data_IF_263477603842
#
_entry.id   IF_263477603842
#
_cell.length_a   1.000
_cell.length_b   1.000
_cell.length_c   1.000
_cell.angle_alpha   90.00
_cell.angle_beta   90.00
_cell.angle_gamma   90.00
#
_symmetry.space_group_name_H-M   'P 1'
#
loop_
_entity.id
_entity.type
_entity.pdbx_description
1 polymer ?
#
# COMPACT_ATOMS: atom_id res chain seq x y z
N UNK A 1 54.93 79.23 -21.49
CA UNK A 1 54.60 78.64 -22.82
C UNK A 1 53.68 77.26 -22.70
N UNK A 2 52.15 77.60 -22.83
CA UNK A 2 51.28 77.53 -24.18
C UNK A 2 51.36 75.45 -23.87
N UNK A 3 50.34 74.65 -23.91
CA UNK A 3 48.61 75.57 -24.53
C UNK A 3 47.45 74.53 -23.90
N UNK A 4 46.51 75.38 -23.45
CA UNK A 4 45.57 75.70 -23.14
C UNK A 4 44.63 74.25 -23.61
N UNK A 5 43.44 74.46 -22.79
CA UNK A 5 42.01 74.57 -22.83
C UNK A 5 41.20 74.01 -24.22
N UNK A 6 40.04 73.17 -23.83
CA UNK A 6 38.67 73.34 -23.92
C UNK A 6 37.77 72.43 -23.38
N UNK A 7 36.46 73.95 -23.00
CA UNK A 7 35.42 73.46 -22.27
C UNK A 7 34.82 71.73 -22.38
N UNK A 8 34.12 71.49 -22.07
CA UNK A 8 31.95 71.60 -22.08
C UNK A 8 31.61 70.91 -20.79
N UNK A 9 30.82 71.96 -19.70
CA UNK A 9 29.40 71.48 -18.88
C UNK A 9 28.94 70.28 -19.52
N UNK A 10 28.09 69.35 -18.84
CA UNK A 10 26.86 69.20 -18.52
C UNK A 10 26.46 68.14 -17.79
N UNK A 11 25.52 68.50 -17.00
CA UNK A 11 24.73 67.94 -16.16
C UNK A 11 23.85 66.94 -16.90
N UNK A 12 23.82 65.56 -15.92
CA UNK A 12 22.21 65.19 -16.13
C UNK A 12 22.33 63.71 -15.22
N UNK A 13 21.90 63.32 -14.16
CA UNK A 13 20.20 62.86 -14.27
C UNK A 13 20.44 61.21 -13.37
N UNK A 14 20.05 61.13 -12.26
CA UNK A 14 19.81 59.64 -11.59
C UNK A 14 19.92 58.57 -12.96
N UNK A 15 20.26 57.51 -12.46
CA UNK A 15 19.06 56.69 -12.16
C UNK A 15 19.95 55.04 -11.72
N UNK A 16 19.42 55.05 -10.36
CA UNK A 16 19.79 53.48 -10.20
C UNK A 16 19.21 52.50 -10.80
N UNK A 17 20.26 51.55 -11.06
CA UNK A 17 20.21 50.38 -12.16
C UNK A 17 20.19 49.73 -10.64
N UNK A 18 19.12 49.32 -9.65
CA UNK A 18 18.93 47.93 -9.29
C UNK A 18 19.14 46.61 -9.57
N UNK A 19 20.26 45.77 -9.24
CA UNK A 19 20.82 45.07 -10.52
C UNK A 19 19.87 43.69 -9.36
N UNK A 20 19.08 43.40 -10.12
CA UNK A 20 17.75 42.41 -9.39
C UNK A 20 18.51 41.16 -9.76
N UNK A 21 18.54 40.67 -8.42
CA UNK A 21 19.10 39.80 -8.03
C UNK A 21 18.41 38.31 -8.61
N UNK A 22 19.15 37.56 -9.19
CA UNK A 22 18.89 36.46 -10.19
C UNK A 22 19.13 35.62 -9.15
N UNK A 23 18.50 35.28 -7.99
CA UNK A 23 18.61 34.00 -7.18
C UNK A 23 18.63 33.04 -8.17
N UNK A 24 19.64 32.30 -8.86
CA UNK A 24 19.30 30.96 -8.93
C UNK A 24 19.40 29.41 -8.68
N UNK A 25 18.12 29.59 -8.12
CA UNK A 25 18.32 28.69 -7.23
C UNK A 25 18.88 27.19 -7.69
N UNK A 26 19.82 26.82 -7.08
CA UNK A 26 20.78 25.54 -7.05
C UNK A 26 19.67 24.24 -7.47
N UNK A 27 19.55 23.70 -8.47
CA UNK A 27 18.83 22.50 -8.35
C UNK A 27 19.21 21.59 -7.45
N UNK A 28 18.44 21.71 -6.20
CA UNK A 28 18.60 20.64 -5.71
C UNK A 28 17.83 19.44 -5.74
N UNK A 29 18.77 18.30 -7.19
CA UNK A 29 18.53 17.21 -7.25
C UNK A 29 18.28 15.73 -6.12
N UNK A 30 17.32 16.09 -5.61
CA UNK A 30 16.94 14.93 -5.18
C UNK A 30 15.43 14.24 -4.80
N UNK A 31 14.58 14.93 -5.77
CA UNK A 31 13.13 14.29 -5.41
C UNK A 31 12.65 14.02 -7.16
N UNK A 32 11.69 13.46 -7.65
CA UNK A 32 11.10 13.76 -8.66
C UNK A 32 10.78 15.18 -9.24
N UNK A 33 10.81 15.04 -10.37
CA UNK A 33 10.97 16.94 -11.01
C UNK A 33 9.30 17.05 -11.24
N UNK A 34 8.63 16.85 -9.93
CA UNK A 34 7.39 16.87 -9.30
C UNK A 34 6.99 17.85 -8.65
N UNK A 35 6.40 19.26 -8.52
CA UNK A 35 5.87 20.31 -7.58
C UNK A 35 5.03 19.93 -6.46
N UNK A 36 5.26 20.13 -5.17
CA UNK A 36 4.97 19.88 -4.06
C UNK A 36 3.20 19.87 -4.20
N UNK A 37 2.85 20.90 -5.24
CA UNK A 37 1.30 20.84 -5.38
C UNK A 37 0.78 19.42 -6.10
N UNK A 38 1.23 18.73 -6.66
CA UNK A 38 0.90 17.16 -7.18
C UNK A 38 2.49 16.57 -7.69
N UNK A 39 2.68 15.85 -6.78
CA UNK A 39 4.01 15.32 -6.62
C UNK A 39 4.04 14.03 -6.92
N UNK A 40 3.39 13.49 -7.13
CA UNK A 40 3.01 11.72 -7.81
C UNK A 40 3.44 12.21 -9.12
N UNK A 41 4.32 11.06 -10.22
CA UNK A 41 4.46 11.36 -11.41
C UNK A 41 3.69 9.77 -12.17
N UNK A 42 3.72 10.25 -13.23
CA UNK A 42 3.05 9.19 -13.95
C UNK A 42 4.62 8.51 -14.91
N UNK A 43 4.54 7.48 -15.61
CA UNK A 43 5.82 6.90 -15.95
C UNK A 43 6.07 7.85 -17.60
N UNK A 44 5.03 8.18 -18.03
CA UNK A 44 4.79 9.03 -19.19
C UNK A 44 5.51 10.92 -18.53
N UNK A 45 6.64 11.20 -18.53
CA UNK A 45 7.80 12.58 -18.03
C UNK A 45 7.11 13.60 -18.43
N UNK A 46 7.03 14.52 -17.06
CA UNK A 46 6.45 15.95 -17.47
C UNK A 46 5.04 15.82 -17.09
N UNK A 47 4.04 14.81 -16.67
CA UNK A 47 2.85 14.51 -16.03
C UNK A 47 2.72 14.20 -14.54
N UNK A 48 2.48 15.64 -13.37
CA UNK A 48 2.47 14.87 -12.27
C UNK A 48 0.99 15.15 -11.72
N UNK A 49 0.35 14.61 -10.96
CA UNK A 49 -0.82 14.59 -10.22
C UNK A 49 -0.69 14.92 -8.57
N UNK A 50 -1.72 15.28 -8.22
CA UNK A 50 -2.03 15.09 -6.84
C UNK A 50 -2.31 13.82 -6.35
N UNK A 51 -2.19 13.49 -5.00
CA UNK A 51 -2.63 12.04 -4.49
C UNK A 51 -4.39 11.75 -4.43
N UNK A 52 -5.09 12.69 -4.29
CA UNK A 52 -6.05 12.65 -4.97
C UNK A 52 -6.80 11.85 -6.10
N UNK A 53 -5.95 12.33 -7.23
CA UNK A 53 -6.17 12.08 -8.57
C UNK A 53 -5.82 10.15 -8.77
N UNK A 54 -5.50 9.63 -7.67
CA UNK A 54 -5.01 8.69 -8.05
C UNK A 54 -5.79 7.48 -7.30
N UNK A 55 -6.33 6.14 -7.86
CA UNK A 55 -7.12 5.09 -7.40
C UNK A 55 -8.12 6.13 -7.12
N UNK A 56 -9.31 7.00 -8.19
CA UNK A 56 -10.32 7.54 -8.46
C UNK A 56 -11.04 7.09 -9.04
N UNK A 57 -10.98 6.12 -10.06
CA UNK A 57 -11.62 5.58 -10.90
C UNK A 57 -11.63 6.18 -12.21
N UNK A 58 -10.99 7.54 -12.34
CA UNK A 58 -11.02 8.08 -13.56
C UNK A 58 -9.54 7.92 -14.27
N UNK A 59 -9.11 7.59 -15.21
CA UNK A 59 -7.72 7.66 -15.88
C UNK A 59 -7.31 9.15 -16.39
N UNK A 60 -6.29 9.26 -15.64
CA UNK A 60 -5.20 10.66 -15.42
C UNK A 60 -4.54 11.16 -15.93
N UNK A 61 -3.48 9.13 -16.11
CA UNK A 61 -2.04 9.30 -16.54
C UNK A 61 -2.75 8.50 -18.38
N UNK A 62 -1.79 9.12 -19.53
CA UNK A 62 -2.47 8.61 -20.56
C UNK A 62 -1.62 7.14 -20.55
N UNK A 63 -1.36 6.72 -19.73
CA UNK A 63 -0.67 4.40 -19.68
C UNK A 63 -1.82 4.50 -18.62
N UNK A 64 -2.86 5.04 -17.94
CA UNK A 64 -3.71 4.49 -16.72
C UNK A 64 -2.46 4.47 -15.69
N UNK A 65 -1.97 4.35 -15.40
CA UNK A 65 -1.24 4.22 -14.52
C UNK A 65 -1.40 4.62 -12.80
N UNK A 66 -2.37 5.37 -12.83
CA UNK A 66 -3.00 6.06 -11.72
C UNK A 66 -3.53 4.92 -10.92
N UNK A 67 -4.60 4.41 -11.89
CA UNK A 67 -5.86 3.07 -12.03
C UNK A 67 -5.18 1.60 -12.11
N UNK A 68 -3.57 1.59 -12.37
CA UNK A 68 -2.89 0.52 -12.46
C UNK A 68 -3.85 -0.35 -10.67
N UNK A 69 -4.61 -1.88 -10.90
CA UNK A 69 -4.79 -2.30 -9.63
C UNK A 69 -4.01 -2.81 -8.65
N UNK A 70 -2.64 -3.00 -8.70
CA UNK A 70 -1.89 -3.28 -7.91
C UNK A 70 -1.43 -2.64 -7.15
N UNK A 71 -1.13 -1.28 -7.54
CA UNK A 71 -0.78 0.11 -7.31
C UNK A 71 -1.90 0.68 -5.72
N UNK A 72 -2.96 0.42 -6.59
CA UNK A 72 -4.56 0.49 -6.03
C UNK A 72 -4.64 -0.25 -4.87
N UNK A 73 -4.08 -1.53 -4.99
CA UNK A 73 -4.52 -2.58 -3.84
C UNK A 73 -3.25 -2.19 -2.75
N UNK A 74 -2.48 -1.39 -3.16
CA UNK A 74 -1.51 -1.26 -2.26
C UNK A 74 -1.60 0.05 -1.40
N UNK A 75 -1.94 0.99 -2.19
CA UNK A 75 -2.75 2.17 -1.75
C UNK A 75 -3.26 1.99 -0.51
N UNK A 76 -4.32 0.72 -0.47
CA UNK A 76 -5.19 1.16 0.42
C UNK A 76 -5.11 -0.03 1.88
N UNK A 77 -3.85 -0.70 1.36
CA UNK A 77 -2.37 -1.55 2.65
C UNK A 77 -2.42 -1.10 3.31
N UNK A 78 -1.97 -1.37 4.63
CA UNK A 78 -1.26 -0.35 5.53
C UNK A 78 0.46 -0.69 5.02
N UNK A 79 1.38 0.50 5.33
CA UNK A 79 2.74 0.01 4.88
C UNK A 79 3.37 -0.82 5.61
N UNK A 80 3.93 -1.44 4.18
CA UNK A 80 5.20 -3.00 4.75
C UNK A 80 5.85 -2.71 6.01
N UNK A 81 6.53 -2.18 6.19
CA UNK A 81 7.17 -2.02 7.41
C UNK A 81 7.03 -2.22 8.89
N UNK A 82 5.34 -0.85 8.86
CA UNK A 82 4.73 -1.59 10.33
C UNK A 82 4.13 -2.89 10.16
N UNK A 83 3.20 -3.18 9.27
CA UNK A 83 3.21 -4.54 9.27
C UNK A 83 4.35 -5.83 9.36
N UNK A 84 4.89 -5.96 8.99
CA UNK A 84 6.37 -6.64 9.19
C UNK A 84 6.61 -6.38 10.86
N UNK A 85 6.68 -5.15 11.55
CA UNK A 85 7.01 -4.66 12.94
C UNK A 85 5.96 -5.20 13.69
N UNK A 86 4.66 -5.12 13.54
CA UNK A 86 3.71 -5.80 14.20
C UNK A 86 3.69 -7.44 14.51
N UNK A 87 3.63 -7.55 13.11
CA UNK A 87 4.02 -9.16 12.92
C UNK A 87 5.07 -9.92 13.69
N UNK A 88 6.02 -9.26 13.41
CA UNK A 88 7.30 -9.58 14.58
C UNK A 88 7.15 -9.55 15.69
N UNK A 89 6.60 -8.52 16.19
CA UNK A 89 6.24 -8.38 17.59
C UNK A 89 5.20 -9.45 18.45
N UNK A 90 4.40 -9.36 17.51
CA UNK A 90 3.13 -10.72 18.04
C UNK A 90 3.33 -12.35 17.04
N UNK A 91 3.99 -12.53 16.90
CA UNK A 91 4.64 -13.24 16.11
C UNK A 91 4.29 -15.14 16.68
N UNK A 92 4.33 -15.27 18.26
CA UNK A 92 3.97 -16.09 18.62
C UNK A 92 2.49 -16.54 18.73
N UNK A 93 1.51 -15.71 18.40
CA UNK A 93 0.00 -15.67 17.79
C UNK A 93 0.09 -15.45 16.67
N UNK A 94 0.56 -14.91 15.71
CA UNK A 94 0.43 -14.96 14.59
C UNK A 94 0.89 -16.32 13.58
N UNK A 95 2.06 -16.70 13.68
CA UNK A 95 2.54 -17.80 13.26
C UNK A 95 3.09 -19.08 13.89
N UNK A 96 2.86 -19.90 13.51
CA UNK A 96 2.02 -20.40 12.30
C UNK A 96 0.37 -20.16 12.16
N UNK A 97 -0.13 -20.28 13.31
CA UNK A 97 -1.71 -20.19 13.76
C UNK A 97 -2.47 -19.43 12.44
N UNK A 98 -2.17 -18.30 12.40
CA UNK A 98 -2.96 -17.65 11.58
C UNK A 98 -2.76 -17.38 10.28
N UNK A 99 -1.25 -16.44 10.26
CA UNK A 99 -0.40 -16.15 8.70
C UNK A 99 0.21 -16.80 8.23
N UNK A 100 0.09 -18.20 8.42
CA UNK A 100 1.49 -19.80 7.78
C UNK A 100 2.87 -19.48 8.37
N UNK A 101 3.41 -20.56 7.67
CA UNK A 101 4.65 -20.39 8.23
C UNK A 101 5.82 -19.30 7.28
N UNK A 102 6.74 -19.24 7.80
CA UNK A 102 7.25 -18.27 7.13
C UNK A 102 8.14 -17.20 8.49
N UNK A 103 8.98 -16.16 7.76
CA UNK A 103 10.06 -14.46 8.46
C UNK A 103 8.51 -13.72 8.35
N UNK A 104 8.12 -12.84 9.08
CA UNK A 104 7.32 -11.03 9.53
C UNK A 104 7.66 -10.97 8.22
N UNK A 105 8.91 -10.49 7.28
CA UNK A 105 9.36 -9.63 6.67
C UNK A 105 8.23 -10.61 5.55
N UNK A 106 8.52 -11.50 5.31
CA UNK A 106 7.83 -12.36 4.12
C UNK A 106 6.47 -12.06 3.82
N UNK A 107 5.94 -12.63 5.26
CA UNK A 107 4.31 -13.20 4.99
C UNK A 107 3.74 -11.30 5.34
N UNK A 108 4.56 -10.41 5.52
CA UNK A 108 4.10 -8.69 5.56
C UNK A 108 4.17 -8.47 4.10
N UNK A 109 4.68 -8.80 3.30
CA UNK A 109 5.01 -8.40 1.47
C UNK A 109 4.01 -9.02 1.09
N UNK A 110 3.83 -10.55 1.52
CA UNK A 110 2.50 -11.06 0.96
C UNK A 110 1.33 -10.51 1.25
N UNK A 111 0.76 -10.44 2.37
CA UNK A 111 -0.07 -9.99 2.93
C UNK A 111 -0.12 -8.69 2.23
N UNK A 112 0.56 -7.44 1.95
CA UNK A 112 0.26 -6.40 1.12
C UNK A 112 -0.05 -6.46 -0.07
N UNK A 113 1.04 -7.33 -0.94
CA UNK A 113 0.80 -7.58 -2.45
C UNK A 113 -0.45 -8.59 -2.70
N UNK A 114 -0.68 -9.50 -1.86
CA UNK A 114 -1.56 -10.50 -2.35
C UNK A 114 -3.07 -9.30 -2.92
N UNK A 115 -3.88 -9.74 -3.66
CA UNK A 115 -5.20 -9.07 -3.98
C UNK A 115 -6.09 -9.39 -3.15
N UNK A 116 -6.40 -10.54 -2.88
CA UNK A 116 -7.39 -11.22 -1.70
C UNK A 116 -6.91 -12.60 -1.09
N UNK A 117 -8.07 -12.90 -0.02
CA UNK A 117 -7.75 -13.88 0.91
C UNK A 117 -6.90 -15.14 -0.11
N UNK A 118 -7.49 -15.53 -0.93
CA UNK A 118 -7.22 -16.62 -2.23
C UNK A 118 -5.94 -16.73 -2.43
N UNK A 119 -5.61 -15.34 -3.17
CA UNK A 119 -3.68 -15.31 -3.67
C UNK A 119 -2.95 -15.21 -2.54
N UNK A 120 -3.27 -14.92 -1.10
CA UNK A 120 -2.56 -14.54 0.06
C UNK A 120 -2.41 -16.08 0.75
N UNK A 121 -3.64 -17.00 1.15
CA UNK A 121 -3.17 -17.93 1.04
C UNK A 121 -2.66 -19.08 -0.01
N UNK A 122 -2.55 -19.18 -1.38
CA UNK A 122 -1.73 -20.14 -2.37
C UNK A 122 -0.32 -19.44 -1.93
N UNK A 123 0.38 -18.58 -1.64
CA UNK A 123 1.76 -17.19 -1.60
C UNK A 123 2.37 -17.78 -0.63
N UNK A 124 1.22 -18.01 0.62
CA UNK A 124 1.61 -17.99 2.28
C UNK A 124 1.35 -19.60 2.25
N UNK A 125 1.03 -20.86 1.29
CA UNK A 125 0.62 -21.80 2.02
C UNK A 125 -0.09 -22.44 2.84
N UNK A 126 -1.15 -21.63 3.07
CA UNK A 126 -2.14 -21.81 4.47
C UNK A 126 -2.84 -23.04 4.43
N UNK A 127 -3.00 -23.75 5.25
CA UNK A 127 -3.80 -24.61 5.35
C UNK A 127 -5.50 -24.31 5.86
N UNK A 128 -6.04 -24.84 5.33
CA UNK A 128 -7.42 -24.80 5.33
C UNK A 128 -8.03 -23.92 6.87
N UNK A 129 -7.24 -24.31 7.89
CA UNK A 129 -7.53 -24.08 9.29
C UNK A 129 -7.08 -22.69 9.74
N UNK A 130 -5.56 -22.20 9.14
CA UNK A 130 -5.06 -20.87 8.99
C UNK A 130 -6.14 -20.22 8.23
N UNK A 131 -6.35 -20.39 7.03
CA UNK A 131 -7.48 -19.79 6.03
C UNK A 131 -8.83 -19.53 7.06
N UNK A 132 -9.04 -20.33 7.79
CA UNK A 132 -10.58 -20.08 8.83
C UNK A 132 -9.74 -18.49 9.82
N UNK A 133 -8.74 -18.92 10.34
CA UNK A 133 -8.39 -18.23 11.15
C UNK A 133 -8.21 -16.93 10.74
N UNK A 134 -7.35 -16.85 9.97
CA UNK A 134 -7.21 -15.35 8.90
C UNK A 134 -8.96 -14.68 9.00
N UNK A 135 -9.90 -15.36 8.37
CA UNK A 135 -11.37 -14.72 8.75
C UNK A 135 -11.53 -14.26 9.56
N UNK A 136 -11.82 -14.99 10.47
CA UNK A 136 -11.92 -14.82 11.64
C UNK A 136 -11.03 -13.96 12.37
N UNK A 137 -10.11 -13.51 12.47
CA UNK A 137 -9.01 -12.39 12.67
C UNK A 137 -10.00 -10.99 11.94
N UNK A 138 -9.67 -11.10 10.57
CA UNK A 138 -10.38 -10.11 9.76
C UNK A 138 -11.65 -9.52 10.13
N UNK A 139 -12.74 -10.26 10.06
CA UNK A 139 -14.08 -10.19 11.19
C UNK A 139 -14.06 -9.67 11.81
N UNK A 140 -13.32 -10.54 13.13
CA UNK A 140 -13.40 -10.12 14.10
C UNK A 140 -12.64 -8.31 14.77
N UNK A 141 -11.72 -7.58 13.97
CA UNK A 141 -11.47 -6.58 13.82
C UNK A 141 -12.71 -5.95 13.15
N UNK A 142 -13.00 -5.95 12.30
CA UNK A 142 -14.28 -5.22 11.17
C UNK A 142 -15.02 -5.07 12.25
N UNK A 143 -15.42 -6.06 13.11
CA UNK A 143 -16.76 -6.27 13.96
C UNK A 143 -16.41 -5.67 15.42
N UNK A 144 -15.81 -5.23 15.98
CA UNK A 144 -15.02 -4.46 16.71
C UNK A 144 -14.76 -5.48 17.80
N UNK A 145 -14.73 -7.08 17.75
CA UNK A 145 -15.08 -7.71 18.57
C UNK A 145 -13.59 -8.08 19.03
N UNK A 146 -13.26 -7.24 20.21
CA UNK A 146 -11.99 -7.60 20.71
C UNK A 146 -11.92 -8.45 22.02
N UNK A 147 -13.11 -8.94 22.48
CA UNK A 147 -12.76 -10.43 23.32
C UNK A 147 -12.88 -11.73 22.47
N UNK A 148 -13.44 -11.81 21.29
CA UNK A 148 -13.19 -12.85 20.21
C UNK A 148 -11.76 -13.34 20.06
N UNK A 149 -11.36 -12.00 19.63
CA UNK A 149 -10.14 -12.59 19.32
C UNK A 149 -8.52 -12.87 20.22
N UNK A 150 -9.69 -12.10 21.45
CA UNK A 150 -8.29 -12.49 23.47
C UNK A 150 -8.33 -14.08 22.94
N UNK A 151 -9.97 -14.70 22.86
CA UNK A 151 -9.57 -15.90 23.12
C UNK A 151 -9.47 -16.68 21.87
N UNK A 152 -9.41 -16.19 20.51
CA UNK A 152 -8.02 -16.39 19.36
C UNK A 152 -6.97 -16.20 20.09
N UNK A 153 -5.95 -15.94 20.85
CA UNK A 153 -5.23 -15.90 21.78
C UNK A 153 -3.69 -14.46 21.16
N UNK A 154 -5.45 -13.44 21.16
CA UNK A 154 -4.52 -12.25 20.69
C UNK A 154 -4.00 -11.04 22.06
N UNK A 155 -2.00 -10.77 21.92
CA UNK A 155 -2.25 -10.78 23.23
C UNK A 155 -2.67 -9.23 23.88
N UNK A 156 -2.51 -8.89 25.37
CA UNK A 156 -3.13 -7.99 26.13
C UNK A 156 -2.16 -6.74 25.45
N UNK A 157 -3.47 -5.52 24.94
CA UNK A 157 -2.56 -4.23 24.71
C UNK A 157 -2.17 -4.30 22.84
N UNK A 158 -2.35 -5.64 22.29
CA UNK A 158 -2.09 -5.86 20.78
C UNK A 158 -3.28 -4.69 19.93
N UNK A 159 -4.68 -4.26 20.82
CA UNK A 159 -5.71 -4.44 19.71
C UNK A 159 -5.75 -2.95 18.96
N UNK A 160 -4.87 -2.11 19.50
CA UNK A 160 -4.61 -0.89 18.54
C UNK A 160 -3.97 -0.80 17.36
N UNK A 161 -3.25 -1.34 17.81
CA UNK A 161 -2.22 -1.62 16.57
C UNK A 161 -2.60 -2.54 15.50
N UNK A 162 -3.13 -3.47 15.90
CA UNK A 162 -4.35 -4.61 15.06
C UNK A 162 -5.06 -3.71 14.56
N UNK A 163 -5.77 -3.34 15.25
CA UNK A 163 -7.15 -2.53 14.89
C UNK A 163 -6.88 -1.72 13.30
N UNK A 164 -5.66 -0.75 14.10
CA UNK A 164 -5.26 0.31 12.39
C UNK A 164 -4.68 -0.53 11.82
N UNK A 165 -3.80 -1.80 11.39
CA UNK A 165 -3.29 -2.14 10.58
C UNK A 165 -4.16 -3.24 9.71
N UNK A 166 -4.71 -4.48 10.93
CA UNK A 166 -6.02 -5.52 10.01
C UNK A 166 -7.34 -4.49 9.08
N UNK A 167 -7.67 -3.70 9.84
CA UNK A 167 -8.46 -2.96 9.57
C UNK A 167 -8.62 -2.36 8.08
N UNK A 168 -7.26 -2.12 7.95
CA UNK A 168 -7.00 -1.25 6.04
C UNK A 168 -6.86 -3.02 5.13
N UNK A 169 -6.61 -4.02 6.12
CA UNK A 169 -6.40 -4.94 4.63
C UNK A 169 -7.64 -5.51 4.59
N UNK A 170 -9.03 -5.65 5.81
CA UNK A 170 -10.35 -5.75 5.35
C UNK A 170 -10.81 -5.00 4.25
N UNK A 171 -10.71 -3.54 4.56
CA UNK A 171 -11.47 -2.46 3.82
C UNK A 171 -10.93 -2.38 2.36
N UNK A 172 -9.75 -2.79 1.90
CA UNK A 172 -9.37 -3.13 0.75
C UNK A 172 -9.82 -4.49 -0.36
N UNK A 173 -11.04 -4.55 0.45
CA UNK A 173 -11.55 -5.80 0.09
C UNK A 173 -10.93 -7.36 -0.38
N UNK A 174 -10.00 -7.53 0.50
CA UNK A 174 -9.36 -8.64 0.80
C UNK A 174 -10.15 -9.98 1.24
N UNK A 175 -10.98 -9.61 1.19
CA UNK A 175 -11.96 -10.63 1.90
C UNK A 175 -13.14 -10.82 0.60
N UNK A 176 -13.56 -10.13 -0.24
CA UNK A 176 -14.49 -10.16 -1.28
C UNK A 176 -14.53 -11.32 -1.76
N UNK A 177 -13.26 -12.36 -1.98
CA UNK A 177 -13.41 -13.70 -2.84
C UNK A 177 -12.81 -14.45 -1.83
N UNK A 178 -13.97 -14.57 -0.64
CA UNK A 178 -13.78 -15.66 0.59
C UNK A 178 -15.22 -16.92 -0.20
N UNK A 179 -15.85 -16.75 -0.72
CA UNK A 179 -16.53 -17.79 -1.02
C UNK A 179 -15.92 -18.58 -2.15
N UNK A 180 -15.12 -18.16 -2.97
CA UNK A 180 -14.42 -18.76 -3.50
C UNK A 180 -13.25 -19.96 -2.96
N UNK A 181 -13.07 -19.76 -1.65
CA UNK A 181 -12.55 -20.41 -1.06
C UNK A 181 -13.68 -22.01 -0.81
N UNK A 182 -14.78 -21.64 -0.40
CA UNK A 182 -15.80 -22.76 -0.24
C UNK A 182 -15.73 -23.18 -1.13
N UNK A 183 -16.69 -22.89 -2.68
CA UNK A 183 -17.05 -24.22 -3.39
C UNK A 183 -16.06 -25.05 -4.06
N UNK A 184 -14.31 -24.94 -3.61
CA UNK A 184 -13.23 -26.21 -3.99
C UNK A 184 -13.65 -26.99 -3.07
N UNK A 185 -13.75 -26.61 -1.75
CA UNK A 185 -13.97 -28.05 -0.44
C UNK A 185 -15.97 -28.82 -0.93
N UNK A 186 -16.92 -27.75 -1.26
CA UNK A 186 -17.91 -28.37 -1.52
C UNK A 186 -17.71 -29.24 -2.62
N UNK A 187 -16.96 -29.19 -3.38
CA UNK A 187 -17.11 -29.89 -5.08
C UNK A 187 -15.75 -31.13 -4.72
N UNK A 188 -14.96 -30.73 -3.65
CA UNK A 188 -14.03 -32.05 -2.71
C UNK A 188 -14.73 -33.03 -2.81
N UNK A 189 -15.64 -32.31 -1.77
CA UNK A 189 -16.59 -33.59 -0.59
C UNK A 189 -17.83 -34.27 -1.83
N UNK A 190 -18.28 -33.43 -2.81
CA UNK A 190 -18.84 -33.97 -3.72
C UNK A 190 -18.21 -35.27 -4.55
N UNK A 191 -16.82 -35.02 -4.47
CA UNK A 191 -16.07 -35.56 -4.77
C UNK A 191 -15.61 -37.20 -4.68
N UNK A 192 -15.54 -36.47 -3.41
CA UNK A 192 -14.75 -38.15 -2.34
C UNK A 192 -16.17 -39.08 -2.32
N UNK A 193 -17.27 -38.09 -1.79
CA UNK A 193 -18.60 -39.36 -1.74
C UNK A 193 -19.22 -39.84 -2.70
N UNK A 194 -18.90 -39.18 -4.16
CA UNK A 194 -19.20 -39.88 -5.14
C UNK A 194 -18.31 -41.35 -5.48
N UNK A 195 -17.19 -40.99 -4.86
CA UNK A 195 -15.81 -41.72 -5.13
C UNK A 195 -15.97 -43.37 -4.07
N UNK A 196 -16.91 -42.77 -3.04
CA UNK A 196 -17.12 -44.03 -2.29
C UNK A 196 -17.96 -44.71 -2.31
N UNK A 197 -19.30 -44.20 -3.18
CA UNK A 197 -20.19 -44.79 -3.73
C UNK A 197 -19.99 -46.32 -4.58
N UNK A 198 -18.93 -46.14 -5.07
CA UNK A 198 -18.37 -47.22 -6.23
C UNK A 198 -17.46 -48.72 -5.72
N UNK A 199 -16.96 -48.13 -5.19
CA UNK A 199 -16.48 -49.68 -4.52
C UNK A 199 -16.85 -50.29 -3.60
N UNK A 200 -17.71 -50.77 -3.00
CA UNK A 200 -19.44 -51.37 -2.55
C UNK A 200 -20.19 -52.21 -3.07
N UNK A 201 -20.08 -51.95 -4.59
CA UNK A 201 -21.39 -52.55 -5.53
C UNK A 201 -20.61 -53.00 -6.76
N UNK A 202 -19.27 -54.29 -6.82
CA UNK A 202 -19.60 -54.68 -7.66
C UNK A 202 -18.36 -56.05 -7.39
#
# INVERSE_FOLDING_TARGET
MFRSCVFFLLIFAFHTTVLRTGYVKAAANRGNDCPESKPWPCRTPGICLSFALICDGEPDCPEEYDEDQEMCTAKLRPAEEHLQGFINKYREWLIPDILGEGKPEDLATKLVESRNIVDYARAAHLTQAQVQRLIELLMGVKSGKQILLHMMGMPLGAWSELYVLFYRIYLSGFLNDVDQLQTTEEQRDKYWTKRRFHRYFH
#
